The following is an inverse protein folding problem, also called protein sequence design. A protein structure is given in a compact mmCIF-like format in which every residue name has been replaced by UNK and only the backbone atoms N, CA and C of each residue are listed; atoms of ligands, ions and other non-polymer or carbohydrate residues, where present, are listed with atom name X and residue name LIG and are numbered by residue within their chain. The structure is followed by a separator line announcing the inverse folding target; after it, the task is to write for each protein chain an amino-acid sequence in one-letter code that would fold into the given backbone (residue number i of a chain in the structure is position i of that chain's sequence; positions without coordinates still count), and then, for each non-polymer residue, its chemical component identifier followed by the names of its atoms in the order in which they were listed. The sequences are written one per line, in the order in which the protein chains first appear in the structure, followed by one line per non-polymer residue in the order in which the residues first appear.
data_IF_991032165990
#
_entry.id   IF_991032165990
#
_cell.length_a   1.000
_cell.length_b   1.000
_cell.length_c   1.000
_cell.angle_alpha   90.00
_cell.angle_beta   90.00
_cell.angle_gamma   90.00
#
_symmetry.space_group_name_H-M   'P 1'
#
loop_
_entity.id
_entity.type
_entity.pdbx_description
1 polymer ?
#
# COMPACT_ATOMS: atom_id res chain seq x y z
N UNK A 1 64.21 -20.29 -22.48
CA UNK A 1 63.22 -19.90 -23.00
C UNK A 1 62.04 -18.78 -22.27
N UNK A 2 61.97 -17.33 -22.34
CA UNK A 2 61.60 -16.89 -21.10
C UNK A 2 60.73 -17.26 -21.32
N UNK A 3 59.21 -16.91 -20.54
CA UNK A 3 57.80 -17.10 -20.06
C UNK A 3 57.78 -15.43 -20.08
N UNK A 4 57.23 -14.94 -21.35
CA UNK A 4 57.05 -13.45 -21.68
C UNK A 4 55.13 -13.59 -21.40
N UNK A 5 55.24 -12.88 -20.40
CA UNK A 5 53.38 -12.29 -19.93
C UNK A 5 52.79 -11.25 -20.86
N UNK A 6 52.08 -11.40 -21.95
CA UNK A 6 51.88 -10.54 -22.09
C UNK A 6 50.56 -9.35 -21.49
N UNK A 7 51.28 -8.22 -21.26
CA UNK A 7 50.62 -7.37 -20.46
C UNK A 7 49.47 -6.72 -21.78
N UNK A 8 48.40 -7.34 -21.65
CA UNK A 8 47.10 -7.02 -22.57
C UNK A 8 46.16 -6.76 -21.23
N UNK A 9 45.97 -5.54 -20.86
CA UNK A 9 44.92 -5.38 -20.03
C UNK A 9 44.99 -3.84 -19.24
N UNK A 10 45.00 -2.62 -20.62
CA UNK A 10 45.04 -1.35 -19.32
C UNK A 10 43.46 -1.18 -18.74
N UNK A 11 43.34 -1.92 -18.00
CA UNK A 11 41.99 -1.33 -17.02
C UNK A 11 42.56 -0.18 -16.95
N UNK A 12 41.79 1.49 -17.39
CA UNK A 12 41.91 2.33 -16.36
C UNK A 12 42.44 2.60 -15.07
N UNK A 13 43.60 2.42 -14.64
CA UNK A 13 43.94 2.49 -13.84
C UNK A 13 43.12 3.88 -12.68
N UNK A 14 42.83 3.07 -11.10
CA UNK A 14 41.92 4.27 -10.68
C UNK A 14 43.47 4.77 -10.38
N UNK A 15 42.72 6.23 -10.35
CA UNK A 15 43.60 7.70 -10.11
C UNK A 15 42.83 7.94 -8.52
N UNK A 16 44.22 7.79 -7.98
CA UNK A 16 43.39 8.18 -6.24
C UNK A 16 43.85 9.69 -6.23
N UNK A 17 42.80 9.89 -6.20
CA UNK A 17 42.85 11.77 -5.52
C UNK A 17 43.99 11.74 -4.61
N UNK A 18 45.11 12.89 -4.08
CA UNK A 18 45.38 13.26 -3.39
C UNK A 18 44.76 14.49 -2.70
N UNK A 19 44.97 14.38 -1.26
CA UNK A 19 44.16 14.86 0.00
C UNK A 19 44.57 16.40 -0.86
N UNK A 20 45.11 17.19 -1.60
CA UNK A 20 45.19 18.62 -1.78
C UNK A 20 43.95 18.82 -3.35
N UNK A 21 43.67 17.46 -3.91
CA UNK A 21 43.04 17.64 -5.29
C UNK A 21 41.69 17.56 -4.61
N UNK A 22 41.38 16.76 -3.05
CA UNK A 22 39.78 16.59 -2.76
C UNK A 22 38.97 17.92 -2.24
N UNK A 23 38.36 18.09 -2.94
CA UNK A 23 37.36 19.09 -2.02
C UNK A 23 36.18 18.41 -1.73
N UNK A 24 35.48 18.30 -0.60
CA UNK A 24 34.62 18.20 -0.28
C UNK A 24 33.36 18.53 -0.93
N UNK A 25 32.29 17.58 -1.42
CA UNK A 25 30.82 18.34 -1.56
C UNK A 25 30.27 18.73 -0.53
N UNK A 26 30.02 19.97 -0.09
CA UNK A 26 29.45 20.38 0.36
C UNK A 26 28.18 19.97 0.35
N UNK A 27 27.09 19.59 0.79
CA UNK A 27 25.72 18.57 0.32
C UNK A 27 25.43 19.33 1.67
N UNK A 28 25.24 20.96 2.16
CA UNK A 28 24.40 21.34 2.66
C UNK A 28 22.68 20.85 2.04
N UNK A 29 21.58 20.71 3.24
CA UNK A 29 20.03 20.70 3.22
C UNK A 29 19.75 21.85 1.77
N UNK A 30 19.00 20.59 1.00
CA UNK A 30 18.75 21.31 -0.68
C UNK A 30 19.58 21.33 -1.29
N UNK A 31 21.25 20.92 -1.35
CA UNK A 31 21.90 21.23 -2.22
C UNK A 31 21.64 20.88 -3.47
N UNK A 32 20.91 19.81 -3.62
CA UNK A 32 20.34 19.05 -4.81
C UNK A 32 19.33 19.28 -5.75
N UNK A 33 18.66 20.84 -5.04
CA UNK A 33 17.88 21.80 -5.59
C UNK A 33 18.50 23.08 -6.94
N UNK A 34 20.52 22.96 -6.63
CA UNK A 34 21.08 24.07 -7.09
C UNK A 34 20.58 23.67 -8.50
N UNK A 35 20.42 24.59 -9.92
CA UNK A 35 21.04 23.86 -10.86
C UNK A 35 22.31 23.71 -11.16
N UNK A 36 23.35 24.18 -10.43
CA UNK A 36 24.97 23.88 -10.76
C UNK A 36 25.01 22.67 -10.31
N UNK A 37 24.08 21.84 -9.38
CA UNK A 37 24.20 20.43 -9.17
C UNK A 37 23.98 19.40 -10.09
N UNK A 38 23.50 19.49 -11.48
CA UNK A 38 23.28 19.22 -12.83
C UNK A 38 24.55 19.00 -13.53
N UNK A 39 25.75 20.07 -13.36
CA UNK A 39 26.74 20.19 -14.68
C UNK A 39 27.18 19.25 -14.54
N UNK A 40 27.77 18.26 -15.68
CA UNK A 40 28.74 17.63 -15.99
C UNK A 40 28.61 16.13 -15.18
N UNK A 41 27.54 15.77 -15.26
CA UNK A 41 26.91 14.33 -13.96
C UNK A 41 26.53 13.41 -15.53
N UNK A 42 26.62 12.51 -14.79
CA UNK A 42 26.36 10.86 -15.20
C UNK A 42 24.75 11.11 -15.37
N UNK A 43 24.24 10.17 -16.23
CA UNK A 43 22.12 9.87 -16.45
C UNK A 43 21.94 9.51 -14.85
N UNK A 44 23.10 8.15 -14.15
CA UNK A 44 22.45 7.59 -13.01
C UNK A 44 22.21 8.61 -11.62
N UNK A 45 23.40 9.76 -11.73
CA UNK A 45 23.46 10.49 -10.62
C UNK A 45 22.52 11.63 -10.66
N UNK A 46 21.94 12.11 -12.26
CA UNK A 46 20.90 12.96 -12.51
C UNK A 46 19.63 12.15 -12.01
N UNK A 47 19.50 10.85 -12.25
CA UNK A 47 18.12 10.12 -11.69
C UNK A 47 17.81 10.14 -10.18
N UNK A 48 18.91 10.09 -9.55
CA UNK A 48 19.02 9.80 -7.98
C UNK A 48 18.88 11.30 -7.70
N UNK A 49 19.37 12.95 -8.07
CA UNK A 49 19.22 14.27 -8.07
C UNK A 49 17.63 14.56 -8.17
N UNK A 50 16.57 13.72 -9.53
CA UNK A 50 15.51 14.17 -9.48
C UNK A 50 14.41 13.51 -8.49
N UNK A 51 15.25 11.72 -8.20
CA UNK A 51 14.74 11.46 -7.15
C UNK A 51 14.07 11.75 -5.88
N UNK A 52 15.35 12.58 -5.53
CA UNK A 52 15.61 13.22 -4.11
C UNK A 52 15.06 14.50 -4.44
N UNK A 53 14.62 15.48 -5.60
CA UNK A 53 14.22 16.65 -5.64
C UNK A 53 12.38 16.08 -5.74
N UNK A 54 12.21 15.19 -6.50
CA UNK A 54 10.61 14.85 -5.97
C UNK A 54 10.38 14.76 -4.30
N UNK A 55 10.82 13.37 -3.73
CA UNK A 55 10.83 13.14 -2.00
C UNK A 55 11.02 14.85 -1.53
N UNK A 56 11.69 15.58 -1.96
CA UNK A 56 11.55 16.53 -1.13
C UNK A 56 10.71 17.47 -1.28
N UNK A 57 10.05 17.85 -2.76
CA UNK A 57 8.66 18.25 -2.68
C UNK A 57 7.41 17.61 -2.00
N UNK A 58 7.48 16.39 -1.95
CA UNK A 58 6.83 15.43 -1.54
C UNK A 58 6.55 15.62 0.56
N UNK A 59 7.52 15.87 0.73
CA UNK A 59 7.98 16.04 2.16
C UNK A 59 7.22 17.12 2.90
N UNK A 60 7.65 18.25 1.82
CA UNK A 60 7.28 19.58 1.68
C UNK A 60 5.39 20.03 1.76
N UNK A 61 4.75 18.92 0.98
CA UNK A 61 4.01 19.27 0.32
C UNK A 61 3.49 19.81 -0.88
N UNK A 62 4.62 20.26 -1.33
CA UNK A 62 4.68 20.33 -2.58
C UNK A 62 4.14 19.49 -3.86
N UNK A 63 2.93 18.69 -4.06
CA UNK A 63 2.87 17.31 -3.99
C UNK A 63 2.68 17.65 -5.87
N UNK A 64 2.24 18.51 -6.09
CA UNK A 64 1.79 19.25 -7.84
C UNK A 64 3.67 18.84 -8.42
N UNK A 65 4.37 19.45 -7.77
CA UNK A 65 6.04 19.54 -7.75
C UNK A 65 6.38 18.47 -8.09
N UNK A 66 6.16 17.38 -6.84
CA UNK A 66 6.74 15.89 -6.82
C UNK A 66 6.06 15.49 -7.86
N UNK A 67 5.15 15.31 -8.35
CA UNK A 67 4.25 14.46 -9.48
C UNK A 67 5.45 14.55 -10.37
N UNK A 68 5.51 16.33 -11.07
CA UNK A 68 6.42 16.74 -12.03
C UNK A 68 7.59 15.61 -12.25
N UNK A 69 7.98 15.85 -11.12
CA UNK A 69 9.70 15.19 -10.60
C UNK A 69 9.74 13.77 -10.85
N UNK A 70 8.54 12.94 -10.36
CA UNK A 70 8.40 11.60 -10.80
C UNK A 70 8.30 11.21 -11.87
N UNK A 71 7.11 12.46 -12.88
CA UNK A 71 6.81 11.84 -14.10
C UNK A 71 8.35 11.73 -15.11
N UNK A 72 8.63 12.98 -14.55
CA UNK A 72 10.22 12.80 -15.46
C UNK A 72 11.22 11.60 -15.12
N UNK A 73 11.16 11.47 -13.98
CA UNK A 73 11.96 10.20 -13.32
C UNK A 73 11.87 8.98 -14.25
N UNK A 74 9.84 8.90 -14.32
CA UNK A 74 9.58 7.84 -15.01
C UNK A 74 9.75 7.76 -16.54
N UNK A 75 9.88 9.01 -17.26
CA UNK A 75 10.13 8.89 -18.98
C UNK A 75 11.49 9.10 -19.28
N UNK A 76 12.47 9.73 -18.17
CA UNK A 76 13.29 10.54 -18.82
C UNK A 76 14.50 9.48 -18.71
N UNK A 77 14.21 8.44 -17.84
CA UNK A 77 15.51 7.73 -17.36
C UNK A 77 15.38 6.06 -17.58
N UNK A 78 16.22 5.55 -17.77
CA UNK A 78 15.85 4.03 -17.78
C UNK A 78 15.84 3.30 -16.37
N UNK A 79 14.93 2.36 -16.03
CA UNK A 79 14.61 1.78 -14.52
C UNK A 79 14.89 0.29 -15.03
N UNK A 80 15.53 -0.20 -13.76
CA UNK A 80 14.71 -1.84 -13.55
C UNK A 80 13.40 -1.92 -13.26
N UNK A 81 13.06 -2.82 -13.65
CA UNK A 81 11.31 -3.13 -13.06
C UNK A 81 11.11 -2.66 -11.38
N UNK A 82 11.96 -2.98 -11.07
CA UNK A 82 11.96 -2.89 -9.55
C UNK A 82 11.79 -1.06 -9.46
N UNK A 83 13.10 -0.68 -9.35
CA UNK A 83 13.26 0.82 -9.43
C UNK A 83 11.49 1.52 -10.46
N UNK A 84 11.10 0.91 -11.46
CA UNK A 84 9.91 1.57 -12.13
C UNK A 84 9.05 1.21 -10.90
N UNK A 85 8.34 0.42 -10.54
CA UNK A 85 7.62 -0.09 -9.26
C UNK A 85 7.58 0.82 -8.34
N UNK A 86 8.93 1.36 -7.94
CA UNK A 86 8.98 2.45 -6.67
C UNK A 86 8.77 3.70 -7.05
N UNK A 87 9.14 4.13 -8.28
CA UNK A 87 8.74 5.25 -8.68
C UNK A 87 7.17 5.71 -9.37
N UNK A 88 6.30 4.48 -9.72
CA UNK A 88 5.33 5.02 -10.31
C UNK A 88 4.54 4.72 -8.87
N UNK A 89 4.80 3.88 -7.96
CA UNK A 89 4.10 4.46 -6.36
C UNK A 89 4.40 5.80 -5.79
N UNK A 90 5.30 5.86 -6.00
CA UNK A 90 5.76 7.63 -5.10
C UNK A 90 5.03 8.10 -6.54
N UNK A 91 4.85 8.42 -7.71
CA UNK A 91 4.27 8.78 -8.31
C UNK A 91 2.56 9.29 -8.14
N UNK A 92 1.68 8.11 -8.23
CA UNK A 92 0.96 7.36 -7.66
C UNK A 92 0.29 8.05 -6.38
N UNK A 93 0.80 7.94 -5.23
CA UNK A 93 0.83 8.87 -4.15
C UNK A 93 0.60 10.29 -4.29
N UNK A 94 1.70 10.93 -5.01
CA UNK A 94 2.32 12.53 -5.08
C UNK A 94 0.46 12.63 -5.72
N UNK A 95 0.00 12.12 -6.91
CA UNK A 95 -1.06 12.74 -7.21
C UNK A 95 -2.22 12.21 -6.74
N UNK A 96 -2.67 11.61 -6.05
CA UNK A 96 -4.18 11.24 -4.74
C UNK A 96 -3.65 12.60 -4.14
N UNK A 97 -2.44 12.81 -3.65
CA UNK A 97 -2.44 13.90 -2.27
C UNK A 97 -2.54 15.39 -3.21
N UNK A 98 -2.09 15.35 -4.54
CA UNK A 98 -2.53 16.82 -5.64
C UNK A 98 -3.94 16.74 -5.68
N UNK A 99 -4.92 15.72 -5.69
CA UNK A 99 -6.14 15.63 -6.10
C UNK A 99 -7.16 15.56 -4.21
N UNK A 100 -6.59 16.93 -3.52
CA UNK A 100 -6.81 17.15 -2.43
C UNK A 100 -7.02 15.87 -0.93
N UNK A 101 -7.00 16.70 0.61
CA UNK A 101 -6.68 16.09 1.67
C UNK A 101 -7.08 14.53 1.40
N UNK A 102 -6.29 13.42 1.85
CA UNK A 102 -6.57 12.21 2.55
C UNK A 102 -7.44 12.57 3.87
N UNK A 103 -8.67 12.07 4.43
CA UNK A 103 -9.03 12.28 5.47
C UNK A 103 -8.53 11.78 6.15
N UNK A 104 -7.53 11.36 6.77
CA UNK A 104 -6.88 10.51 7.99
C UNK A 104 -6.69 11.36 9.32
N UNK A 105 -7.80 11.64 9.84
CA UNK A 105 -7.55 12.27 11.17
C UNK A 105 -8.36 13.74 11.40
N UNK A 106 -8.77 13.81 12.41
CA UNK A 106 -10.07 14.84 12.47
C UNK A 106 -10.28 16.51 12.51
N UNK A 107 -8.97 17.03 12.12
CA UNK A 107 -9.21 18.45 11.55
C UNK A 107 -8.38 18.32 10.10
N UNK A 108 -9.34 19.39 9.22
CA UNK A 108 -9.24 20.16 8.43
C UNK A 108 -10.47 19.71 7.45
N UNK A 109 -10.98 20.04 7.70
CA UNK A 109 -12.37 19.90 6.43
C UNK A 109 -13.64 21.04 6.68
N UNK A 110 -12.39 22.56 6.31
CA UNK A 110 -13.29 23.53 5.83
C UNK A 110 -11.91 23.94 4.78
N UNK A 111 -12.69 24.53 3.46
CA UNK A 111 -11.62 25.43 2.89
C UNK A 111 -10.45 24.65 1.90
N UNK A 112 -10.81 23.82 0.94
CA UNK A 112 -9.98 23.50 -0.46
C UNK A 112 -10.89 23.15 -1.47
N UNK A 113 -11.83 23.80 -2.03
CA UNK A 113 -12.56 23.78 -3.04
C UNK A 113 -12.03 24.14 -4.61
N UNK A 114 -10.29 23.89 -4.40
CA UNK A 114 -9.80 24.98 -5.86
C UNK A 114 -8.39 24.36 -5.57
N UNK A 115 -8.14 22.66 -5.72
CA UNK A 115 -7.29 22.12 -6.55
C UNK A 115 -7.60 21.49 -7.61
N UNK A 116 -7.26 21.63 -9.04
CA UNK A 116 -7.78 20.64 -9.95
C UNK A 116 -7.28 19.38 -9.67
N UNK A 117 -8.15 18.31 -9.42
CA UNK A 117 -7.82 17.03 -9.54
C UNK A 117 -6.76 16.65 -10.65
N UNK A 118 -6.44 15.60 -9.85
CA UNK A 118 -5.18 15.17 -11.07
C UNK A 118 -6.31 14.34 -12.09
N UNK A 119 -5.70 13.99 -13.17
CA UNK A 119 -6.72 13.39 -13.78
C UNK A 119 -6.61 12.17 -13.85
N UNK A 120 -8.05 11.76 -13.72
CA UNK A 120 -8.28 10.37 -13.98
C UNK A 120 -7.83 9.36 -14.35
N UNK A 121 -7.74 9.32 -15.65
CA UNK A 121 -7.23 8.75 -16.98
C UNK A 121 -5.75 8.35 -16.60
N UNK A 122 -5.39 9.40 -16.23
CA UNK A 122 -3.57 9.47 -15.98
C UNK A 122 -3.47 8.52 -14.44
N UNK A 123 -4.14 8.62 -13.63
CA UNK A 123 -4.06 7.38 -12.65
C UNK A 123 -4.12 5.90 -13.09
N UNK A 124 -5.07 5.16 -13.82
CA UNK A 124 -5.74 4.57 -14.52
C UNK A 124 -4.52 3.86 -14.96
N UNK A 125 -3.84 4.95 -15.94
CA UNK A 125 -2.74 4.13 -16.68
C UNK A 125 -1.67 4.04 -16.26
N UNK A 126 -1.12 4.67 -14.88
CA UNK A 126 -0.29 4.61 -13.92
C UNK A 126 -0.34 2.96 -13.37
N UNK A 127 -1.34 3.07 -12.82
CA UNK A 127 -1.85 1.46 -11.87
C UNK A 127 -1.63 0.58 -13.21
N UNK A 128 -2.16 0.71 -14.60
CA UNK A 128 -1.64 -0.45 -15.38
C UNK A 128 -0.48 -0.77 -15.38
N UNK A 129 0.26 0.26 -15.75
CA UNK A 129 1.99 0.24 -15.68
C UNK A 129 2.76 -0.45 -14.28
N UNK A 130 1.76 0.00 -13.25
CA UNK A 130 2.52 -0.73 -12.14
C UNK A 130 1.92 -2.24 -12.24
N UNK A 131 1.10 -2.27 -12.64
CA UNK A 131 0.85 -3.95 -12.35
C UNK A 131 1.46 -4.78 -13.56
N UNK A 132 2.02 -4.27 -14.88
CA UNK A 132 2.63 -4.88 -15.66
C UNK A 132 4.31 -4.59 -14.82
N UNK A 133 4.73 -4.15 -14.53
CA UNK A 133 5.77 -3.79 -13.65
C UNK A 133 6.10 -4.78 -12.38
N UNK A 134 4.94 -5.19 -11.90
CA UNK A 134 5.69 -6.07 -10.90
C UNK A 134 5.49 -7.44 -10.85
N UNK A 135 6.72 -7.88 -9.94
CA UNK A 135 7.44 -9.21 -10.00
C UNK A 135 7.27 -9.99 -9.10
N UNK A 136 7.44 -9.75 -7.84
CA UNK A 136 6.81 -10.32 -6.63
C UNK A 136 5.46 -10.08 -6.15
N UNK A 137 5.45 -11.14 -5.06
CA UNK A 137 4.10 -10.87 -4.18
C UNK A 137 4.34 -9.55 -2.98
N UNK A 138 5.59 -8.66 -2.95
CA UNK A 138 5.44 -7.64 -1.97
C UNK A 138 4.71 -6.79 -2.87
N UNK A 139 5.44 -6.89 -4.26
CA UNK A 139 5.42 -5.69 -5.21
C UNK A 139 3.59 -5.69 -5.39
N UNK A 140 3.06 -6.95 -5.68
CA UNK A 140 1.49 -7.01 -5.97
C UNK A 140 0.86 -6.39 -4.74
N UNK A 141 1.13 -6.47 -3.47
CA UNK A 141 0.40 -6.29 -2.09
C UNK A 141 0.72 -4.58 -1.95
N UNK A 142 2.12 -4.15 -2.40
CA UNK A 142 1.73 -2.48 -3.04
C UNK A 142 0.81 -2.29 -3.94
N UNK A 143 0.77 -2.79 -5.10
CA UNK A 143 0.14 -2.69 -5.94
C UNK A 143 -1.40 -2.28 -5.79
N UNK A 144 -1.69 -3.34 -5.05
CA UNK A 144 -3.80 -3.83 -4.51
C UNK A 144 -3.75 -2.76 -3.38
N UNK A 145 -2.58 -1.94 -2.48
CA UNK A 145 -3.00 -0.87 -2.19
C UNK A 145 -2.68 0.68 -2.55
N UNK A 146 -2.54 0.56 -3.82
CA UNK A 146 -2.09 1.83 -4.65
C UNK A 146 -3.59 1.58 -5.71
N UNK A 147 -3.76 0.42 -5.44
CA UNK A 147 -5.41 0.51 -6.73
C UNK A 147 -6.34 0.59 -5.82
N UNK A 148 -6.73 0.13 -4.32
CA UNK A 148 -7.37 0.38 -3.53
C UNK A 148 -7.71 1.88 -3.48
N UNK A 149 -6.70 2.88 -2.93
CA UNK A 149 -6.21 4.39 -3.22
C UNK A 149 -6.79 5.31 -4.53
N UNK A 150 -6.35 4.48 -5.35
CA UNK A 150 -7.17 5.31 -6.93
C UNK A 150 -8.57 4.88 -6.93
N UNK A 151 -9.10 3.93 -7.30
CA UNK A 151 -10.38 3.23 -7.00
C UNK A 151 -11.91 4.08 -5.71
N UNK A 152 -10.46 4.43 -4.89
CA UNK A 152 -11.50 5.70 -3.63
C UNK A 152 -11.76 6.92 -4.19
N UNK A 153 -10.98 6.80 -5.35
CA UNK A 153 -11.30 8.48 -5.71
C UNK A 153 -11.90 8.47 -7.22
N UNK A 154 -11.88 7.60 -8.00
CA UNK A 154 -13.11 7.68 -9.09
C UNK A 154 -14.61 6.82 -8.84
N UNK A 155 -14.95 7.62 -9.52
CA UNK A 155 -17.02 7.71 -9.23
C UNK A 155 -17.19 6.73 -10.29
N UNK A 156 -18.30 5.59 -10.04
CA UNK A 156 -18.94 4.84 -10.79
C UNK A 156 -18.49 3.73 -10.63
N UNK A 157 -19.48 2.62 -11.19
CA UNK A 157 -19.75 1.26 -10.50
C UNK A 157 -18.79 0.58 -10.48
N UNK A 158 -18.11 0.60 -11.96
CA UNK A 158 -16.63 -0.47 -12.07
C UNK A 158 -15.90 0.03 -11.03
N UNK A 159 -15.45 1.27 -10.71
CA UNK A 159 -14.56 1.80 -9.73
C UNK A 159 -14.96 1.39 -8.13
N UNK A 160 -16.56 1.04 -7.98
CA UNK A 160 -16.73 0.48 -6.79
C UNK A 160 -16.51 -0.82 -6.62
N UNK A 161 -16.67 -1.69 -7.66
CA UNK A 161 -16.27 -3.27 -7.92
C UNK A 161 -14.74 -3.17 -7.81
N UNK A 162 -14.13 -2.71 -8.55
CA UNK A 162 -13.00 -2.45 -8.62
C UNK A 162 -11.87 -2.02 -7.26
N UNK A 163 -12.34 -1.64 -6.61
CA UNK A 163 -12.05 -1.18 -5.06
C UNK A 163 -12.95 -2.04 -4.45
N UNK A 164 -13.49 -2.57 -4.17
CA UNK A 164 -14.22 -3.60 -3.33
C UNK A 164 -13.46 -4.66 -3.83
N UNK A 165 -13.00 -5.41 -4.45
CA UNK A 165 -11.88 -6.10 -4.94
C UNK A 165 -10.70 -6.16 -4.58
N UNK A 166 -10.27 -5.25 -4.60
CA UNK A 166 -9.09 -5.09 -3.95
C UNK A 166 -8.58 -4.86 -2.49
N UNK A 167 -9.76 -4.35 -1.63
CA UNK A 167 -9.81 -4.39 -0.52
C UNK A 167 -9.80 -5.77 -0.32
N UNK A 168 -10.66 -6.58 -1.06
CA UNK A 168 -11.22 -8.28 -0.87
C UNK A 168 -9.86 -9.05 -0.65
N UNK A 169 -9.09 -8.80 -1.56
CA UNK A 169 -7.38 -9.80 -1.93
C UNK A 169 -6.45 -9.21 -0.75
N UNK A 170 -6.92 -7.57 -0.46
CA UNK A 170 -5.76 -7.31 0.70
C UNK A 170 -6.26 -7.74 2.30
N UNK A 171 -7.49 -8.42 2.33
CA UNK A 171 -7.98 -8.64 3.25
C UNK A 171 -8.29 -10.33 3.37
N UNK A 172 -8.24 -10.88 2.54
CA UNK A 172 -7.98 -12.50 1.87
C UNK A 172 -6.28 -12.80 2.15
N UNK A 173 -5.22 -11.88 1.60
CA UNK A 173 -4.08 -12.26 1.76
C UNK A 173 -3.01 -11.83 3.36
N UNK A 174 -3.77 -10.75 3.92
CA UNK A 174 -3.62 -10.80 5.17
C UNK A 174 -4.87 -9.83 5.79
N UNK A 175 -5.07 -10.50 7.26
CA UNK A 175 -6.45 -10.92 7.55
C UNK A 175 -6.56 -9.52 8.57
N UNK A 176 -5.81 -8.46 8.32
CA UNK A 176 -5.71 -7.05 9.56
C UNK A 176 -6.88 -6.12 9.42
N UNK A 177 -6.63 -5.99 10.64
CA UNK A 177 -7.99 -4.76 11.11
C UNK A 177 -7.93 -3.29 9.89
N UNK A 178 -6.95 -3.42 10.19
CA UNK A 178 -6.62 -1.83 8.85
C UNK A 178 -7.55 -2.16 7.30
N UNK A 179 -7.25 -3.50 6.89
CA UNK A 179 -7.82 -4.05 5.55
C UNK A 179 -9.69 -3.96 5.39
N UNK A 180 -9.53 -4.59 6.93
CA UNK A 180 -11.25 -4.68 6.76
C UNK A 180 -12.07 -3.21 6.70
N UNK A 181 -11.36 -2.13 8.04
CA UNK A 181 -11.63 -0.83 7.99
C UNK A 181 -11.31 -0.29 6.64
N UNK A 182 -10.78 -0.64 5.59
CA UNK A 182 -10.40 0.06 4.36
C UNK A 182 -12.10 0.33 3.58
N UNK A 183 -13.14 -0.78 3.68
CA UNK A 183 -13.85 -0.90 3.39
C UNK A 183 -14.69 0.40 3.44
N UNK A 184 -14.58 1.45 4.33
CA UNK A 184 -15.00 2.44 4.92
C UNK A 184 -14.94 3.76 4.49
N UNK A 185 -13.08 3.43 3.56
CA UNK A 185 -12.57 4.59 2.87
C UNK A 185 -13.42 5.59 1.66
N UNK A 186 -14.97 4.48 1.42
CA UNK A 186 -15.26 4.72 0.08
C UNK A 186 -16.99 5.15 0.85
N UNK A 187 -17.50 6.66 0.69
CA UNK A 187 -18.74 6.93 1.44
C UNK A 187 -20.01 6.94 0.34
N UNK A 188 -19.60 6.60 -1.04
CA UNK A 188 -20.59 6.80 -1.94
C UNK A 188 -21.03 5.62 -2.26
N UNK A 189 -20.15 3.96 -1.78
CA UNK A 189 -21.19 2.85 -1.84
C UNK A 189 -21.82 2.71 -1.84
N UNK A 190 -22.52 1.54 -2.99
CA UNK A 190 -23.56 1.28 -3.26
C UNK A 190 -24.04 -0.29 -2.41
N UNK A 191 -24.13 -0.25 -0.94
CA UNK A 191 -23.47 -1.80 0.00
C UNK A 191 -25.18 -1.17 0.84
N UNK A 192 -25.19 -2.73 1.62
CA UNK A 192 -26.37 -2.91 2.09
C UNK A 192 -26.12 -2.72 3.62
N UNK A 193 -27.00 -2.59 4.90
CA UNK A 193 -26.66 -2.66 6.50
C UNK A 193 -25.06 -3.76 6.50
N UNK A 194 -25.91 -4.43 5.97
CA UNK A 194 -24.65 -5.95 6.62
C UNK A 194 -23.01 -5.42 6.42
N UNK A 195 -23.37 -4.89 4.92
CA UNK A 195 -21.91 -4.89 4.56
C UNK A 195 -21.16 -3.61 5.55
N UNK A 196 -21.59 -2.60 6.50
CA UNK A 196 -20.92 -1.74 7.16
C UNK A 196 -20.82 -2.05 8.62
N UNK A 197 -21.55 -3.11 9.09
CA UNK A 197 -21.89 -3.76 9.96
C UNK A 197 -20.21 -4.97 9.75
N UNK A 198 -20.67 -5.63 9.31
CA UNK A 198 -19.28 -6.95 8.69
C UNK A 198 -17.89 -6.70 8.43
N UNK A 199 -17.82 -5.40 8.03
CA UNK A 199 -16.47 -5.11 8.23
C UNK A 199 -15.83 -4.35 9.54
N UNK A 200 -16.87 -3.76 10.24
CA UNK A 200 -16.33 -3.01 11.30
C UNK A 200 -16.11 -4.02 12.84
N UNK A 201 -16.85 -4.89 12.76
CA UNK A 201 -17.50 -5.97 13.39
C UNK A 201 -15.94 -6.91 12.98
N UNK A 202 -15.47 -7.41 12.03
CA UNK A 202 -14.58 -8.23 11.66
C UNK A 202 -13.11 -7.82 12.21
N UNK A 203 -13.03 -6.28 11.86
CA UNK A 203 -12.11 -5.43 12.43
C UNK A 203 -11.80 -5.32 13.70
N UNK A 204 -12.77 -5.43 14.41
CA UNK A 204 -12.86 -5.35 15.88
C UNK A 204 -12.49 -6.62 16.52
N UNK A 205 -13.08 -7.49 16.05
CA UNK A 205 -12.47 -8.93 16.65
C UNK A 205 -11.58 -9.50 16.15
N UNK A 206 -10.71 -8.84 15.23
CA UNK A 206 -9.03 -9.02 14.83
C UNK A 206 -8.36 -8.30 15.74
N UNK A 207 -8.81 -6.92 16.34
CA UNK A 207 -8.10 -5.68 17.57
C UNK A 207 -8.17 -6.78 18.47
N UNK A 208 -9.24 -7.45 19.09
CA UNK A 208 -9.35 -8.16 20.03
C UNK A 208 -8.42 -8.93 20.32
N UNK A 209 -8.37 -10.07 19.12
CA UNK A 209 -7.27 -11.61 19.01
C UNK A 209 -5.98 -10.92 19.25
N UNK A 210 -5.93 -9.81 18.61
CA UNK A 210 -4.76 -9.23 18.85
C UNK A 210 -3.97 -8.17 20.15
N UNK A 211 -4.50 -7.73 20.71
CA UNK A 211 -5.11 -7.76 22.30
C UNK A 211 -4.60 -9.17 22.87
N UNK A 212 -5.36 -9.83 22.94
CA UNK A 212 -4.86 -11.07 23.28
C UNK A 212 -3.17 -11.88 23.51
N UNK A 213 -2.70 -11.78 22.38
CA UNK A 213 -1.70 -11.86 21.77
C UNK A 213 -0.62 -10.42 22.14
N UNK A 214 -1.06 -9.65 22.53
CA UNK A 214 0.13 -8.45 22.55
C UNK A 214 0.66 -8.40 24.07
N UNK A 215 1.47 -7.34 23.85
CA UNK A 215 2.38 -7.49 25.24
C UNK A 215 3.30 -5.98 25.20
N UNK A 216 3.33 -4.82 26.27
CA UNK A 216 3.65 -3.83 26.84
C UNK A 216 3.01 -2.63 26.06
N UNK A 217 3.57 -2.23 25.52
CA UNK A 217 2.97 -0.88 25.23
C UNK A 217 1.85 -0.85 24.03
N UNK A 218 2.44 -2.33 23.21
CA UNK A 218 1.59 -1.74 21.84
C UNK A 218 -0.23 -2.71 22.64
N UNK A 219 -0.55 -2.60 23.71
CA UNK A 219 -1.62 -3.11 24.46
C UNK A 219 -2.17 -1.96 24.47
N UNK A 220 -1.80 -1.01 25.02
CA UNK A 220 -2.24 0.37 24.99
C UNK A 220 -2.94 0.80 23.64
N UNK A 221 -2.23 0.57 22.91
CA UNK A 221 -2.52 0.96 21.32
C UNK A 221 -3.44 0.27 20.86
N UNK A 222 -3.77 -0.77 21.01
CA UNK A 222 -4.71 -1.86 20.63
C UNK A 222 -5.85 -1.36 21.10
N UNK A 223 -5.83 -1.35 22.87
CA UNK A 223 -7.16 -1.42 23.48
C UNK A 223 -7.81 -0.12 23.56
N UNK A 224 -6.98 0.94 23.22
CA UNK A 224 -7.35 2.15 22.48
C UNK A 224 -8.42 2.19 21.56
N UNK A 225 -7.59 1.81 20.09
CA UNK A 225 -8.19 1.13 18.78
C UNK A 225 -9.80 0.56 18.85
N UNK A 226 -9.73 -0.16 19.56
CA UNK A 226 -11.11 -1.33 20.19
C UNK A 226 -12.23 -0.36 20.68
N UNK A 227 -11.72 0.36 21.94
CA UNK A 227 -12.84 1.33 22.64
C UNK A 227 -12.80 2.59 21.46
N UNK A 228 -12.34 3.27 20.37
CA UNK A 228 -12.82 3.68 18.97
C UNK A 228 -13.83 3.45 18.57
N UNK A 229 -13.84 1.60 17.78
CA UNK A 229 -14.14 1.23 16.78
C UNK A 229 -15.70 1.18 17.80
N UNK A 230 -15.39 0.40 18.86
CA UNK A 230 -16.49 0.24 19.57
C UNK A 230 -17.49 1.38 20.13
N UNK A 231 -17.12 2.61 20.33
CA UNK A 231 -17.61 3.86 20.37
C UNK A 231 -18.48 4.10 18.97
N UNK A 232 -17.56 4.46 17.76
CA UNK A 232 -18.04 4.59 16.05
C UNK A 232 -19.23 3.38 16.02
N UNK A 233 -19.02 2.21 16.23
CA UNK A 233 -20.36 0.93 16.47
C UNK A 233 -21.49 1.29 17.00
N UNK A 234 -21.04 1.64 18.01
CA UNK A 234 -22.48 2.20 19.16
C UNK A 234 -23.20 3.48 18.50
N UNK A 235 -22.37 4.21 17.82
CA UNK A 235 -23.10 6.04 17.10
C UNK A 235 -24.16 5.40 15.95
N UNK A 236 -23.80 3.87 14.83
CA UNK A 236 -24.32 3.71 14.32
C UNK A 236 -25.58 3.14 13.88
N UNK A 237 -26.22 3.02 15.86
CA UNK A 237 -27.57 2.49 16.27
C UNK A 237 -27.76 1.32 15.90
N UNK A 238 -26.89 -0.03 15.74
CA UNK A 238 -27.45 -0.88 15.55
C UNK A 238 -27.86 -1.51 16.73
N UNK A 239 -28.60 -2.85 16.78
CA UNK A 239 -28.87 -3.53 17.82
C UNK A 239 -28.00 -4.49 18.55
N UNK A 240 -28.67 -4.82 19.79
CA UNK A 240 -27.62 -5.63 20.22
C UNK A 240 -27.49 -7.48 19.36
N UNK A 241 -28.51 -7.67 19.22
CA UNK A 241 -28.76 -8.76 18.11
C UNK A 241 -28.10 -8.30 16.75
N UNK A 242 -28.28 -7.66 16.09
CA UNK A 242 -27.71 -7.62 14.42
C UNK A 242 -26.47 -7.10 14.86
N UNK A 243 -25.79 -6.93 16.33
CA UNK A 243 -24.08 -6.89 16.32
C UNK A 243 -23.66 -8.54 16.81
N UNK A 244 -25.13 -9.22 17.61
CA UNK A 244 -24.09 -10.63 17.63
C UNK A 244 -24.12 -11.54 16.48
N UNK A 245 -25.45 -11.59 15.99
CA UNK A 245 -25.38 -12.11 14.73
C UNK A 245 -24.45 -11.66 13.59
N UNK A 246 -23.88 -10.66 13.56
CA UNK A 246 -22.63 -10.16 12.94
C UNK A 246 -21.33 -10.87 13.02
N UNK A 247 -21.03 -11.16 14.34
CA UNK A 247 -20.11 -11.75 15.37
C UNK A 247 -20.04 -12.75 14.81
N UNK A 248 -21.22 -13.77 15.09
CA UNK A 248 -21.09 -14.98 14.59
C UNK A 248 -21.02 -15.31 13.34
N UNK A 249 -20.88 -14.48 12.55
CA UNK A 249 -21.70 -15.34 10.95
C UNK A 249 -20.08 -14.45 10.40
N UNK A 250 -19.17 -12.98 10.78
CA UNK A 250 -17.85 -12.94 10.38
C UNK A 250 -16.65 -13.46 11.11
N UNK A 251 -17.06 -14.24 12.39
CA UNK A 251 -16.33 -14.67 13.19
C UNK A 251 -16.17 -15.93 12.82
N UNK A 252 -17.21 -17.13 12.30
CA UNK A 252 -17.01 -18.31 12.03
C UNK A 252 -15.46 -19.03 11.73
N UNK A 253 -14.81 -18.31 11.10
CA UNK A 253 -13.13 -19.00 11.26
C UNK A 253 -12.15 -18.82 12.47
N UNK A 254 -12.72 -17.65 13.19
CA UNK A 254 -12.08 -17.18 14.18
C UNK A 254 -11.80 -18.20 15.47
N UNK A 255 -12.30 -19.50 15.36
CA UNK A 255 -12.36 -20.57 16.52
C UNK A 255 -11.60 -20.10 17.90
N UNK A 256 -11.99 -20.22 18.81
CA UNK A 256 -11.00 -19.53 19.95
C UNK A 256 -9.59 -20.55 19.54
N UNK A 257 -8.57 -19.78 21.02
CA UNK A 257 -7.57 -20.52 21.52
C UNK A 257 -7.28 -21.83 21.90
N UNK A 258 -8.34 -22.14 22.58
CA UNK A 258 -8.59 -23.61 23.17
C UNK A 258 -9.03 -24.44 22.37
N UNK A 259 -9.47 -24.41 21.27
CA UNK A 259 -10.16 -25.31 19.87
C UNK A 259 -8.57 -25.79 18.91
N UNK A 260 -7.72 -24.87 19.13
CA UNK A 260 -6.55 -24.82 18.52
C UNK A 260 -5.17 -26.07 18.87
N UNK A 261 -5.70 -25.82 20.37
CA UNK A 261 -4.59 -26.47 21.07
C UNK A 261 -4.73 -27.99 21.04
N UNK A 262 -5.83 -28.50 20.61
CA UNK A 262 -6.54 -30.16 20.47
C UNK A 262 -5.90 -30.36 19.21
N UNK A 263 -5.90 -29.39 17.93
CA UNK A 263 -5.44 -29.89 16.42
C UNK A 263 -3.82 -29.77 16.68
N UNK A 264 -2.95 -29.18 17.00
CA UNK A 264 -1.67 -28.75 16.39
C UNK A 264 -0.39 -28.62 17.06
N UNK A 265 -0.21 -30.23 17.08
CA UNK A 265 1.40 -30.75 17.34
C UNK A 265 2.08 -30.56 16.06
N UNK A 266 1.41 -29.86 14.87
CA UNK A 266 2.36 -30.46 13.68
C UNK A 266 2.22 -28.55 12.98
N UNK A 267 1.94 -27.56 13.71
CA UNK A 267 2.07 -26.28 13.28
C UNK A 267 2.56 -25.51 14.58
N UNK A 268 3.50 -26.07 15.20
CA UNK A 268 4.26 -25.01 15.71
C UNK A 268 5.67 -24.97 14.69
N UNK A 269 5.19 -24.06 13.94
CA UNK A 269 6.30 -23.04 13.13
C UNK A 269 6.66 -22.07 14.15
N UNK A 270 7.99 -21.80 14.30
CA UNK A 270 8.96 -20.92 14.72
C UNK A 270 7.99 -19.17 13.96
N UNK A 271 8.22 -17.99 14.68
CA UNK A 271 7.78 -16.97 14.20
C UNK A 271 8.95 -16.42 13.02
N UNK A 272 9.62 -17.41 12.60
CA UNK A 272 11.31 -17.14 11.68
C UNK A 272 11.01 -18.21 10.10
N UNK A 273 10.06 -19.03 10.17
CA UNK A 273 9.72 -19.42 9.03
C UNK A 273 8.76 -18.87 7.87
N UNK A 274 8.32 -17.33 8.20
CA UNK A 274 7.75 -16.54 7.44
C UNK A 274 8.78 -16.11 6.16
N UNK A 275 9.97 -16.86 5.68
CA UNK A 275 10.79 -16.85 4.33
C UNK A 275 10.65 -17.66 3.68
N UNK A 276 10.18 -19.06 3.90
CA UNK A 276 10.10 -20.43 3.47
C UNK A 276 8.81 -20.72 2.24
N UNK A 277 9.57 -20.31 1.11
CA UNK A 277 8.76 -21.01 -0.13
C UNK A 277 7.16 -20.70 -0.38
N UNK A 278 6.17 -19.74 0.02
CA UNK A 278 5.24 -19.53 -0.73
C UNK A 278 4.35 -18.52 -0.72
N UNK A 279 5.33 -17.14 -1.04
CA UNK A 279 5.38 -16.11 -1.43
C UNK A 279 5.08 -15.90 -3.16
N UNK A 280 4.28 -17.11 -4.09
CA UNK A 280 4.35 -16.71 -5.32
C UNK A 280 3.09 -15.46 -5.77
N UNK A 281 3.71 -14.76 -6.96
CA UNK A 281 3.05 -13.89 -7.49
C UNK A 281 1.66 -14.46 -8.22
N UNK A 282 0.62 -13.85 -7.45
CA UNK A 282 -0.61 -14.37 -7.91
C UNK A 282 -1.26 -13.76 -9.31
N UNK A 283 -1.47 -15.21 -10.05
CA UNK A 283 -2.11 -14.71 -11.56
C UNK A 283 -3.48 -14.18 -11.32
N UNK A 284 -4.12 -13.63 -12.12
CA UNK A 284 -5.15 -12.88 -12.78
C UNK A 284 -6.29 -13.78 -12.20
N UNK A 285 -6.07 -14.89 -12.89
CA UNK A 285 -7.14 -16.37 -12.34
C UNK A 285 -6.87 -16.73 -10.95
N UNK A 286 -6.02 -16.25 -10.03
CA UNK A 286 -5.64 -16.84 -9.02
C UNK A 286 -6.63 -16.29 -8.36
N UNK A 287 -6.33 -14.43 -8.39
CA UNK A 287 -6.94 -13.32 -7.83
C UNK A 287 -8.77 -13.70 -8.14
N UNK A 288 -9.06 -13.98 -8.89
CA UNK A 288 -10.49 -14.46 -9.02
C UNK A 288 -11.04 -15.40 -8.60
N UNK A 289 -10.12 -16.77 -8.41
CA UNK A 289 -10.33 -17.20 -7.47
C UNK A 289 -10.30 -17.65 -6.00
N UNK A 290 -9.63 -16.20 -5.70
CA UNK A 290 -9.52 -15.71 -3.81
C UNK A 290 -10.61 -14.80 -3.81
N UNK A 291 -11.30 -13.92 -5.23
CA UNK A 291 -12.10 -13.17 -4.85
C UNK A 291 -13.84 -14.03 -4.35
N UNK A 292 -13.68 -14.75 -5.16
CA UNK A 292 -14.84 -15.84 -5.11
C UNK A 292 -14.96 -16.74 -3.94
N UNK A 293 -14.12 -17.33 -3.24
CA UNK A 293 -13.97 -17.88 -1.98
C UNK A 293 -13.67 -16.93 -1.06
N UNK A 294 -13.33 -15.86 -1.04
CA UNK A 294 -13.13 -14.78 -0.05
C UNK A 294 -15.02 -13.91 0.18
N UNK A 295 -15.76 -13.53 -1.10
CA UNK A 295 -16.97 -13.38 -1.08
C UNK A 295 -18.34 -14.64 -0.75
N UNK A 296 -17.74 -15.73 -0.99
CA UNK A 296 -18.70 -17.01 -0.28
C UNK A 296 -18.16 -16.96 0.99
N UNK A 297 -17.43 -17.19 1.53
CA UNK A 297 -16.93 -17.28 2.83
C UNK A 297 -17.60 -15.99 3.83
N UNK A 298 -17.84 -14.92 3.63
CA UNK A 298 -18.41 -13.59 3.78
C UNK A 298 -19.75 -13.19 3.35
N UNK A 299 -20.14 -14.35 2.78
CA UNK A 299 -21.62 -14.38 1.84
C UNK A 299 -22.71 -13.31 2.57
N UNK A 300 -22.43 -13.13 3.73
CA UNK A 300 -23.73 -12.49 5.00
C UNK A 300 -23.93 -11.16 4.60
N UNK A 301 -22.20 -10.52 4.33
CA UNK A 301 -21.81 -9.33 4.40
C UNK A 301 -22.09 -8.67 3.17
N UNK A 302 -22.14 -9.75 2.14
CA UNK A 302 -22.13 -8.97 1.07
C UNK A 302 -24.01 -9.29 0.50
N UNK A 303 -24.56 -9.85 1.23
CA UNK A 303 -25.58 -10.08 1.04
C UNK A 303 -26.74 -8.43 0.82
N UNK A 304 -27.39 -8.87 -0.70
CA UNK A 304 -28.02 -7.68 -1.48
C UNK A 304 -27.25 -6.73 -2.06
N UNK A 305 -25.99 -6.61 -2.13
CA UNK A 305 -25.05 -6.00 -2.82
C UNK A 305 -25.32 -6.12 -4.08
N UNK A 306 -25.80 -5.50 -5.41
CA UNK A 306 -25.94 -5.40 -6.80
C UNK A 306 -24.82 -5.35 -7.18
N UNK A 307 -23.78 -4.96 -6.91
CA UNK A 307 -22.15 -4.66 -7.60
C UNK A 307 -21.63 -6.02 -7.88
N UNK A 308 -21.98 -7.15 -7.02
CA UNK A 308 -21.42 -8.45 -7.16
C UNK A 308 -22.13 -9.41 -8.05
N UNK A 309 -23.24 -8.72 -9.13
CA UNK A 309 -24.25 -9.48 -9.89
C UNK A 309 -23.53 -9.72 -11.31
N UNK A 310 -22.43 -10.23 -11.18
CA UNK A 310 -21.92 -10.78 -12.61
C UNK A 310 -20.42 -11.78 -12.30
#
# INVERSE_FOLDING_TARGET
GDFVIEEEDARDRVQFCTPEQYTAEIHSAGWFLSPSSLKGRKDEEERELVNHRAAYAYHHGQYAEAVKEYKSLLNDFKHTRTHAVAVIDSLIRSALKVSGPFASSEDVCVLLKLVPSFPEDDLLQYLREYEQSALDYGDQLQYLNAKKEVYCRISGEEAQKEFIDAVCLLCATVDLPEHWLAFGAKSDLKVRKNFHLGYNVRALMLLERHLSQAHGFIVDVIQKKITQLGEELESLNYSPEEIQEARLTMGADLLSNEEKLEMNEDLQRPAHDCRSKIGVYKTAEECQRILAGFKNKFSWMFDGCDLLSS
#
